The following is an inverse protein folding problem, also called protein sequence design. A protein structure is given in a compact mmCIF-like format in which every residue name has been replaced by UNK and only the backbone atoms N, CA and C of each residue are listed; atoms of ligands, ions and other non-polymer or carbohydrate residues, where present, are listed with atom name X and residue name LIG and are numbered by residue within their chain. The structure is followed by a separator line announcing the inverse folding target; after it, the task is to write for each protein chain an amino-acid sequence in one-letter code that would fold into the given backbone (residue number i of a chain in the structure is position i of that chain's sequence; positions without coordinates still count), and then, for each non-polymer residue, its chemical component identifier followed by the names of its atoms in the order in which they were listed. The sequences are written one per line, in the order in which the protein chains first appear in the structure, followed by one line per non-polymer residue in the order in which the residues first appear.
data_IF_730783460065
#
_entry.id   IF_730783460065
#
_cell.length_a   1.000
_cell.length_b   1.000
_cell.length_c   1.000
_cell.angle_alpha   90.00
_cell.angle_beta   90.00
_cell.angle_gamma   90.00
#
_symmetry.space_group_name_H-M   'P 1'
#
loop_
_entity.id
_entity.type
_entity.pdbx_description
1 polymer ?
#
# COMPACT_ATOMS: atom_id res chain seq x y z
N UNK A 1 -8.05 -24.53 26.81
CA UNK A 1 -9.10 -24.10 25.59
C UNK A 1 -9.18 -23.07 26.22
N UNK A 2 -9.15 -21.60 25.22
CA UNK A 2 -9.60 -20.60 25.62
C UNK A 2 -10.90 -20.56 24.66
N UNK A 3 -12.17 -20.18 25.44
CA UNK A 3 -13.00 -19.97 24.85
C UNK A 3 -12.69 -18.76 24.34
N UNK A 4 -12.85 -18.56 22.96
CA UNK A 4 -13.56 -16.59 22.79
C UNK A 4 -14.56 -16.58 23.19
N UNK A 5 -15.38 -15.69 23.84
CA UNK A 5 -16.75 -15.33 23.89
C UNK A 5 -16.38 -14.67 22.66
N UNK A 6 -17.05 -15.03 21.44
CA UNK A 6 -17.55 -14.42 20.07
C UNK A 6 -18.66 -13.62 21.03
N UNK A 7 -19.02 -12.03 20.87
CA UNK A 7 -19.86 -11.07 20.91
C UNK A 7 -20.55 -11.84 20.10
N UNK A 8 -21.97 -12.61 20.05
CA UNK A 8 -22.95 -12.88 19.50
C UNK A 8 -24.04 -11.78 18.74
N UNK A 9 -23.96 -10.78 18.86
CA UNK A 9 -24.23 -9.20 18.17
C UNK A 9 -23.86 -9.20 17.08
N UNK A 10 -22.18 -9.31 16.73
CA UNK A 10 -21.72 -8.38 15.96
C UNK A 10 -21.34 -9.34 14.67
N UNK A 11 -21.45 -10.78 14.97
CA UNK A 11 -21.45 -12.29 13.52
C UNK A 11 -22.06 -12.46 12.93
N UNK A 12 -22.13 -13.10 11.65
CA UNK A 12 -23.35 -13.26 11.42
C UNK A 12 -23.44 -15.03 11.71
N UNK A 13 -24.48 -15.36 12.28
CA UNK A 13 -24.45 -16.79 12.90
C UNK A 13 -24.14 -18.40 11.90
N UNK A 14 -23.87 -17.86 10.53
CA UNK A 14 -23.59 -18.93 9.58
C UNK A 14 -22.12 -19.06 9.72
N UNK A 15 -21.45 -17.55 9.94
CA UNK A 15 -19.42 -17.82 9.94
C UNK A 15 -19.33 -18.69 11.38
N UNK A 16 -20.27 -18.20 12.67
CA UNK A 16 -19.42 -18.77 13.49
C UNK A 16 -19.32 -19.94 13.78
N UNK A 17 -20.96 -20.55 13.27
CA UNK A 17 -21.12 -22.17 12.99
C UNK A 17 -20.28 -22.52 12.24
N UNK A 18 -19.78 -22.07 11.32
CA UNK A 18 -18.71 -22.71 10.08
C UNK A 18 -17.63 -22.43 11.40
N UNK A 19 -16.74 -21.70 11.87
CA UNK A 19 -15.87 -20.90 12.72
C UNK A 19 -15.70 -22.46 14.53
N UNK A 20 -17.00 -22.58 14.82
CA UNK A 20 -17.44 -23.55 15.81
C UNK A 20 -16.90 -24.99 15.25
N UNK A 21 -17.15 -25.29 13.77
CA UNK A 21 -17.39 -26.64 13.18
C UNK A 21 -15.72 -26.91 12.16
N UNK A 22 -14.84 -25.95 13.06
CA UNK A 22 -13.41 -25.86 12.63
C UNK A 22 -12.77 -26.73 13.14
N UNK A 23 -12.63 -27.91 13.39
CA UNK A 23 -11.91 -28.81 15.05
C UNK A 23 -10.39 -28.54 14.50
N UNK A 24 -9.71 -28.19 13.37
CA UNK A 24 -8.27 -28.41 13.51
C UNK A 24 -7.67 -26.85 13.70
N UNK A 25 -8.71 -26.04 13.75
CA UNK A 25 -7.95 -24.41 14.38
C UNK A 25 -8.66 -24.15 15.20
N UNK A 26 -7.38 -23.81 16.34
CA UNK A 26 -8.44 -23.10 17.50
C UNK A 26 -8.05 -21.39 17.45
N UNK A 27 -9.12 -21.00 17.24
CA UNK A 27 -9.46 -19.41 17.34
C UNK A 27 -9.21 -19.19 18.79
N UNK A 28 -8.68 -18.10 18.16
CA UNK A 28 -8.12 -17.30 20.11
C UNK A 28 -8.98 -15.86 19.96
N UNK A 29 -8.82 -15.17 18.60
CA UNK A 29 -9.08 -13.62 18.71
C UNK A 29 -9.76 -13.32 17.17
N UNK A 30 -11.10 -12.44 17.49
CA UNK A 30 -12.13 -12.19 16.31
C UNK A 30 -11.46 -10.50 16.38
N UNK A 31 -11.59 -10.11 15.24
CA UNK A 31 -11.75 -8.67 14.55
C UNK A 31 -12.81 -8.44 13.34
N UNK A 32 -13.82 -7.68 13.64
CA UNK A 32 -14.47 -6.85 13.08
C UNK A 32 -13.89 -5.91 12.19
N UNK A 33 -13.37 -5.98 10.79
CA UNK A 33 -12.51 -5.26 9.79
C UNK A 33 -13.93 -4.56 8.87
N UNK A 34 -14.56 -3.42 9.25
CA UNK A 34 -15.44 -2.71 8.60
C UNK A 34 -16.47 -3.27 7.50
N UNK A 35 -17.06 -2.77 6.45
CA UNK A 35 -18.11 -2.99 5.68
C UNK A 35 -17.70 -4.57 4.95
N UNK A 36 -16.46 -4.89 4.80
CA UNK A 36 -15.97 -5.90 4.41
C UNK A 36 -15.66 -7.15 4.57
N UNK A 37 -15.57 -7.28 5.70
CA UNK A 37 -15.36 -9.29 6.28
C UNK A 37 -14.98 -9.29 7.50
N UNK A 38 -15.66 -10.23 7.96
CA UNK A 38 -14.98 -10.69 9.29
C UNK A 38 -13.88 -11.28 9.19
N UNK A 39 -12.57 -11.62 10.57
CA UNK A 39 -11.13 -11.83 10.47
C UNK A 39 -11.13 -12.47 11.83
N UNK A 40 -10.80 -14.15 12.00
CA UNK A 40 -10.50 -14.72 13.12
C UNK A 40 -8.92 -14.94 12.84
N UNK A 41 -8.14 -15.12 13.69
CA UNK A 41 -6.76 -15.49 14.18
C UNK A 41 -7.14 -16.75 14.97
N UNK A 42 -6.18 -17.41 14.61
CA UNK A 42 -5.76 -18.94 14.96
C UNK A 42 -4.84 -19.60 14.98
N UNK A 43 -4.82 -21.05 15.49
CA UNK A 43 -3.59 -21.84 15.45
C UNK A 43 -4.22 -22.98 14.71
N UNK A 44 -3.72 -23.30 13.77
CA UNK A 44 -3.76 -24.83 13.15
C UNK A 44 -3.10 -25.61 14.14
N UNK A 45 -3.88 -26.54 14.82
CA UNK A 45 -3.35 -27.42 15.73
C UNK A 45 -2.13 -28.57 15.56
N UNK A 46 -2.43 -29.37 14.57
CA UNK A 46 -1.61 -30.22 14.02
C UNK A 46 -0.27 -29.59 13.18
N UNK A 47 -0.32 -28.61 12.52
CA UNK A 47 0.86 -27.85 11.98
C UNK A 47 1.52 -27.24 12.71
N UNK A 48 1.22 -26.56 14.05
CA UNK A 48 1.30 -25.54 15.08
C UNK A 48 1.59 -24.24 14.73
N UNK A 49 1.69 -23.82 13.66
CA UNK A 49 1.37 -22.34 12.65
C UNK A 49 -0.17 -21.53 13.34
N UNK A 50 0.21 -20.10 13.13
CA UNK A 50 -0.42 -19.18 13.01
C UNK A 50 -1.36 -18.80 11.99
N UNK A 51 -2.47 -18.82 11.68
CA UNK A 51 -3.38 -18.78 10.92
C UNK A 51 -4.41 -17.51 11.13
N UNK A 52 -5.20 -17.12 9.60
CA UNK A 52 -6.14 -15.82 9.36
C UNK A 52 -7.03 -16.89 8.66
N UNK A 53 -8.20 -16.66 9.12
CA UNK A 53 -9.54 -17.13 8.42
C UNK A 53 -10.05 -15.31 7.97
N UNK A 54 -9.99 -15.07 7.38
CA UNK A 54 -11.35 -13.91 6.48
C UNK A 54 -12.18 -14.21 5.61
N UNK A 55 -13.24 -13.85 6.13
CA UNK A 55 -14.13 -14.17 5.36
C UNK A 55 -14.76 -12.87 4.54
N UNK A 56 -15.47 -13.15 3.04
CA UNK A 56 -15.76 -12.06 2.38
C UNK A 56 -17.35 -12.45 1.91
N UNK A 57 -18.17 -11.53 1.81
CA UNK A 57 -18.97 -11.49 1.00
C UNK A 57 -19.07 -11.87 -0.44
N UNK A 58 -19.85 -12.78 -0.26
CA UNK A 58 -19.88 -13.27 -2.08
C UNK A 58 -21.10 -13.94 -2.54
N UNK A 59 -21.68 -13.15 -3.25
CA UNK A 59 -22.86 -13.54 -4.23
C UNK A 59 -22.41 -14.63 -5.10
N UNK A 60 -24.19 -15.27 -4.80
CA UNK A 60 -24.06 -16.32 -5.59
C UNK A 60 -23.29 -17.17 -6.65
N UNK A 61 -23.07 -15.74 -7.82
CA UNK A 61 -22.79 -16.09 -8.78
C UNK A 61 -21.01 -15.98 -8.45
N UNK A 62 -20.29 -15.89 -7.39
CA UNK A 62 -19.19 -15.94 -7.25
C UNK A 62 -18.79 -17.51 -7.02
N UNK A 63 -18.93 -17.75 -8.46
CA UNK A 63 -18.16 -19.03 -8.61
C UNK A 63 -16.64 -18.81 -8.81
N UNK A 64 -16.55 -19.23 -6.86
CA UNK A 64 -14.77 -19.35 -6.71
C UNK A 64 -13.91 -19.87 -7.91
N UNK A 65 -14.35 -20.45 -8.80
CA UNK A 65 -13.49 -21.37 -9.57
C UNK A 65 -12.27 -21.01 -10.38
N UNK A 66 -12.26 -20.15 -11.49
CA UNK A 66 -11.24 -19.80 -12.00
C UNK A 66 -9.83 -18.95 -11.02
N UNK A 67 -10.34 -17.80 -10.74
CA UNK A 67 -9.51 -16.98 -9.56
C UNK A 67 -9.59 -17.79 -8.66
N UNK A 68 -9.73 -17.99 -7.65
CA UNK A 68 -9.87 -19.11 -6.51
C UNK A 68 -8.69 -19.98 -6.51
N UNK A 69 -8.90 -20.98 -7.76
CA UNK A 69 -8.04 -21.91 -7.97
C UNK A 69 -6.73 -21.34 -8.07
N UNK A 70 -6.20 -20.80 -9.33
CA UNK A 70 -5.28 -19.81 -9.50
C UNK A 70 -4.63 -19.37 -8.08
N UNK A 71 -5.32 -18.38 -7.37
CA UNK A 71 -4.73 -18.16 -6.08
C UNK A 71 -4.41 -19.02 -4.99
N UNK A 72 -4.83 -20.16 -4.97
CA UNK A 72 -4.42 -21.23 -4.10
C UNK A 72 -3.18 -21.59 -4.44
N UNK A 73 -3.06 -22.12 -6.01
CA UNK A 73 -1.39 -22.08 -6.95
C UNK A 73 -0.35 -21.38 -6.92
N UNK A 74 -0.83 -20.36 -6.45
CA UNK A 74 0.19 -19.24 -6.60
C UNK A 74 1.16 -19.29 -5.01
N UNK A 75 2.73 -19.40 -5.25
CA UNK A 75 3.74 -19.68 -4.58
C UNK A 75 4.61 -18.67 -5.12
N UNK A 76 4.41 -17.40 -4.40
CA UNK A 76 5.59 -16.14 -4.39
C UNK A 76 5.65 -15.29 -3.09
N UNK A 77 6.52 -15.18 -2.78
CA UNK A 77 7.36 -14.78 -1.44
C UNK A 77 6.76 -13.22 -1.10
N UNK A 78 6.27 -12.67 -2.60
CA UNK A 78 5.22 -11.19 -1.83
C UNK A 78 3.69 -11.43 -2.43
N UNK A 79 3.43 -12.41 -2.07
CA UNK A 79 1.59 -12.77 -2.14
C UNK A 79 1.73 -13.39 -1.46
N UNK A 80 0.49 -13.00 -0.32
CA UNK A 80 0.06 -13.99 0.26
C UNK A 80 -0.09 -15.38 0.16
N UNK A 81 -0.14 -16.68 0.67
CA UNK A 81 -0.04 -17.70 0.62
C UNK A 81 -1.39 -17.83 0.91
N UNK A 82 -2.39 -18.57 -0.22
CA UNK A 82 -4.00 -19.08 0.59
C UNK A 82 -3.46 -20.75 0.72
N UNK A 83 -3.93 -21.08 1.98
CA UNK A 83 -4.04 -22.55 2.49
C UNK A 83 -4.82 -23.75 1.66
N UNK A 84 -6.66 -22.51 2.05
CA UNK A 84 -7.73 -23.13 1.86
C UNK A 84 -8.41 -21.87 1.25
N UNK A 85 -9.40 -22.50 0.46
CA UNK A 85 -10.72 -21.37 0.21
C UNK A 85 -11.59 -22.22 0.01
N UNK A 86 -12.67 -21.61 1.16
CA UNK A 86 -14.62 -22.09 0.33
C UNK A 86 -15.08 -21.32 0.90
N UNK A 87 -16.45 -21.73 0.31
CA UNK A 87 -17.81 -21.09 -0.13
C UNK A 87 -18.46 -21.65 1.47
N UNK A 88 -18.48 -20.62 2.06
CA UNK A 88 -19.72 -20.72 3.50
C UNK A 88 -20.98 -20.39 3.46
N UNK A 89 -22.06 -20.75 2.81
CA UNK A 89 -23.58 -20.56 2.46
C UNK A 89 -24.11 -19.59 3.89
N UNK A 90 -24.95 -18.77 3.33
CA UNK A 90 -25.55 -18.75 2.40
C UNK A 90 -24.57 -17.67 0.99
N UNK A 91 -23.77 -17.01 2.03
CA UNK A 91 -23.44 -16.20 0.80
C UNK A 91 -22.39 -15.44 1.33
N UNK A 92 -21.08 -16.40 1.71
CA UNK A 92 -19.49 -16.08 2.19
C UNK A 92 -19.01 -16.89 1.67
N UNK A 93 -17.66 -16.27 1.32
CA UNK A 93 -16.27 -17.26 1.29
C UNK A 93 -15.47 -16.74 2.05
N UNK A 94 -14.56 -17.86 2.30
CA UNK A 94 -13.32 -17.45 3.28
C UNK A 94 -11.93 -17.94 3.10
N UNK A 95 -10.90 -16.98 3.22
CA UNK A 95 -10.02 -17.62 3.54
C UNK A 95 -9.04 -17.91 4.10
N UNK A 96 -8.41 -19.06 4.19
CA UNK A 96 -6.65 -19.70 5.04
C UNK A 96 -5.77 -18.97 4.60
N UNK A 97 -5.04 -18.04 5.38
CA UNK A 97 -3.97 -17.68 5.11
C UNK A 97 -2.86 -17.35 6.46
N UNK A 98 -1.73 -17.64 6.28
CA UNK A 98 -0.77 -17.40 7.09
C UNK A 98 -0.58 -16.11 7.92
N UNK A 99 -0.78 -15.87 9.36
CA UNK A 99 -0.56 -14.91 9.84
C UNK A 99 0.90 -14.12 9.69
N UNK A 100 0.88 -12.82 9.53
CA UNK A 100 1.77 -12.44 8.81
C UNK A 100 2.27 -11.43 10.12
N UNK A 101 3.69 -11.34 10.95
CA UNK A 101 3.95 -10.82 12.12
C UNK A 101 3.77 -9.09 11.66
N UNK A 102 4.13 -8.55 10.82
CA UNK A 102 4.30 -6.86 10.99
C UNK A 102 3.12 -5.82 10.73
N UNK A 103 2.12 -6.59 10.56
CA UNK A 103 0.88 -5.88 9.99
C UNK A 103 0.94 -5.50 8.61
N UNK A 104 0.24 -4.17 8.39
CA UNK A 104 -0.10 -3.42 7.11
C UNK A 104 1.01 -2.18 6.92
N UNK A 105 1.38 -2.15 6.06
CA UNK A 105 2.22 -1.06 5.57
C UNK A 105 1.13 0.14 5.95
N UNK A 106 -0.05 0.47 6.16
CA UNK A 106 -0.30 1.30 6.80
C UNK A 106 -0.26 1.60 8.28
N UNK A 107 0.06 0.45 9.37
CA UNK A 107 0.35 0.78 10.40
C UNK A 107 1.95 1.45 10.46
N UNK A 108 2.55 0.83 9.43
CA UNK A 108 4.20 1.18 9.44
C UNK A 108 4.18 2.79 9.10
N UNK A 109 3.56 3.41 8.13
CA UNK A 109 3.39 4.79 7.72
C UNK A 109 3.06 5.53 8.83
N UNK A 110 2.11 4.66 9.51
CA UNK A 110 1.47 5.56 10.32
C UNK A 110 2.19 5.96 11.84
N UNK A 111 3.48 4.89 12.26
CA UNK A 111 4.08 4.77 13.30
C UNK A 111 4.91 5.30 13.31
N UNK A 112 6.00 5.39 11.78
CA UNK A 112 7.51 5.82 11.68
C UNK A 112 7.18 6.25 10.50
N UNK A 113 8.42 7.15 10.32
CA UNK A 113 9.06 7.60 9.08
C UNK A 113 10.23 6.72 8.52
N UNK A 114 9.40 6.12 7.48
CA UNK A 114 11.11 5.26 6.58
C UNK A 114 11.98 5.48 5.63
N UNK A 115 13.15 4.84 5.55
CA UNK A 115 14.27 5.81 4.78
C UNK A 115 13.84 5.52 3.74
N UNK A 116 14.70 6.28 2.66
CA UNK A 116 14.09 6.80 0.95
C UNK A 116 14.79 4.90 0.56
N UNK A 117 15.87 4.16 0.97
CA UNK A 117 15.88 2.86 0.40
C UNK A 117 14.77 1.90 0.82
N UNK A 118 14.45 2.05 2.38
CA UNK A 118 13.48 1.20 2.93
C UNK A 118 12.26 0.98 1.90
N UNK A 119 11.52 2.14 1.47
CA UNK A 119 10.63 3.21 0.64
C UNK A 119 10.51 2.22 -0.60
N UNK A 120 11.95 2.22 -1.28
CA UNK A 120 11.77 1.74 -2.70
C UNK A 120 12.20 0.01 -2.46
N UNK A 121 12.92 -0.52 -2.04
CA UNK A 121 13.19 -1.86 -1.41
C UNK A 121 11.32 -2.30 -1.45
N UNK A 122 10.63 -1.50 -0.25
CA UNK A 122 9.17 -2.28 -0.29
C UNK A 122 8.04 -2.43 -1.40
N UNK A 123 8.46 -0.93 -2.18
CA UNK A 123 7.86 -0.77 -3.68
C UNK A 123 8.23 -2.10 -4.53
N UNK A 124 9.42 -2.31 -4.81
CA UNK A 124 10.52 -3.83 -5.29
C UNK A 124 9.50 -4.70 -5.65
N UNK A 125 9.55 -5.23 -3.48
CA UNK A 125 8.82 -6.04 -3.29
C UNK A 125 7.34 -6.33 -4.00
N UNK A 126 6.60 -5.46 -3.48
CA UNK A 126 4.95 -5.10 -3.86
C UNK A 126 4.74 -5.06 -5.36
N UNK A 127 6.24 -4.27 -6.20
CA UNK A 127 5.70 -4.74 -7.92
C UNK A 127 6.46 -5.88 -8.02
N UNK A 128 7.49 -7.12 -7.66
CA UNK A 128 7.51 -8.55 -7.73
C UNK A 128 6.21 -9.01 -7.44
N UNK A 129 5.73 -8.54 -6.82
CA UNK A 129 4.44 -9.71 -6.44
C UNK A 129 3.16 -9.26 -7.51
N UNK A 130 3.12 -8.22 -7.59
CA UNK A 130 2.30 -7.49 -9.14
C UNK A 130 2.69 -8.27 -10.21
N UNK A 131 3.75 -8.80 -10.66
CA UNK A 131 4.53 -8.95 -12.03
C UNK A 131 4.24 -10.59 -11.87
N UNK A 132 4.52 -10.97 -10.93
CA UNK A 132 3.82 -12.55 -10.78
C UNK A 132 1.82 -12.48 -11.23
N UNK A 133 1.50 -11.77 -10.45
CA UNK A 133 -0.10 -11.59 -11.00
C UNK A 133 -0.76 -11.31 -12.29
N UNK A 134 -0.20 -9.98 -12.94
CA UNK A 134 -0.23 -9.72 -14.27
C UNK A 134 0.87 -10.61 -15.08
N UNK A 135 1.84 -10.99 -15.32
CA UNK A 135 2.60 -12.01 -16.35
C UNK A 135 2.24 -12.98 -16.46
N UNK A 136 1.94 -13.97 -15.46
CA UNK A 136 1.77 -15.64 -15.40
C UNK A 136 0.43 -15.62 -15.15
N UNK A 137 -0.24 -14.80 -14.73
CA UNK A 137 -2.14 -15.30 -14.50
C UNK A 137 -2.79 -14.31 -14.94
N UNK A 138 -2.92 -13.43 -15.55
CA UNK A 138 -3.85 -12.90 -16.52
C UNK A 138 -4.76 -12.04 -15.31
N UNK A 139 -3.55 -11.66 -14.02
CA UNK A 139 -4.99 -11.08 -12.84
C UNK A 139 -4.50 -10.01 -12.78
N UNK A 140 -5.56 -8.63 -12.08
CA UNK A 140 -5.30 -7.45 -11.45
C UNK A 140 -6.24 -7.41 -10.40
N UNK A 141 -4.97 -6.90 -9.64
CA UNK A 141 -5.69 -6.80 -8.06
C UNK A 141 -7.10 -6.14 -7.69
N UNK A 142 -7.22 -5.00 -7.95
CA UNK A 142 -7.57 -3.74 -8.00
C UNK A 142 -8.03 -3.12 -7.02
N UNK A 143 -7.87 -3.54 -5.91
CA UNK A 143 -7.46 -2.73 -4.40
C UNK A 143 -6.22 -2.79 -3.85
N UNK A 144 -4.90 -2.34 -4.26
CA UNK A 144 -3.66 -2.45 -3.80
C UNK A 144 -3.92 -0.58 -3.16
N UNK A 145 -3.38 -0.69 -1.81
CA UNK A 145 -3.31 0.34 -0.74
C UNK A 145 -2.58 -0.20 0.36
N UNK A 146 -2.12 0.57 0.82
CA UNK A 146 -1.27 0.70 2.16
C UNK A 146 -1.74 -0.94 3.18
N UNK A 147 -2.62 -0.86 2.91
CA UNK A 147 -3.89 -1.29 3.98
C UNK A 147 -3.70 -3.18 3.66
N UNK A 148 -3.44 -3.03 2.89
CA UNK A 148 -3.67 -4.58 1.58
C UNK A 148 -2.55 -4.96 1.61
N UNK A 149 -1.19 -4.26 1.65
CA UNK A 149 0.12 -5.01 1.90
C UNK A 149 0.78 -5.34 3.21
N UNK A 150 0.68 -6.27 3.35
CA UNK A 150 1.11 -7.12 4.69
C UNK A 150 3.05 -6.65 4.91
N UNK A 151 3.36 -6.47 6.06
CA UNK A 151 5.15 -6.84 6.20
C UNK A 151 5.84 -7.82 6.84
N UNK A 152 6.12 -8.81 6.56
CA UNK A 152 6.91 -9.64 7.40
C UNK A 152 7.87 -9.40 7.92
N UNK A 153 8.23 -8.98 9.07
CA UNK A 153 9.35 -8.40 9.84
C UNK A 153 10.73 -9.54 9.87
N UNK A 154 10.64 -10.80 9.85
CA UNK A 154 10.87 -11.78 10.12
C UNK A 154 12.12 -11.87 8.67
N UNK A 155 11.46 -12.14 7.23
CA UNK A 155 12.28 -11.79 5.74
C UNK A 155 12.56 -10.96 5.65
N UNK A 156 11.46 -9.11 6.12
CA UNK A 156 11.67 -7.99 5.85
C UNK A 156 11.43 -7.86 4.38
N UNK A 157 9.95 -8.38 4.03
CA UNK A 157 9.77 -8.11 2.66
C UNK A 157 8.26 -8.21 2.92
N UNK A 158 7.54 -6.84 1.87
CA UNK A 158 6.06 -6.77 1.36
C UNK A 158 5.27 -8.11 0.74
N UNK A 159 4.04 -7.79 1.43
CA UNK A 159 3.64 -9.32 0.67
C UNK A 159 1.89 -8.43 0.85
N UNK A 160 1.70 -8.97 -0.99
CA UNK A 160 0.21 -8.13 -1.14
C UNK A 160 -0.82 -9.55 -0.66
N UNK A 161 -1.52 -8.34 0.32
CA UNK A 161 -2.55 -9.24 0.98
C UNK A 161 -3.95 -8.42 0.08
N UNK A 162 -5.40 -9.33 0.87
CA UNK A 162 -6.56 -8.78 0.55
C UNK A 162 -7.04 -9.34 -0.62
N UNK A 163 -7.14 -10.44 -1.23
CA UNK A 163 -6.92 -11.21 -2.57
C UNK A 163 -8.13 -11.13 -3.14
N UNK A 164 -9.38 -10.82 -2.22
CA UNK A 164 -10.63 -10.75 -2.67
C UNK A 164 -11.57 -9.58 -3.89
N UNK A 165 -10.65 -9.37 -4.08
CA UNK A 165 -11.20 -8.20 -4.90
C UNK A 165 -10.28 -8.65 -6.48
N UNK A 166 -9.43 -9.89 -6.99
CA UNK A 166 -8.47 -9.86 -7.73
C UNK A 166 -9.55 -10.82 -9.35
N UNK A 167 -9.35 -10.66 -10.10
CA UNK A 167 -10.30 -10.23 -11.42
C UNK A 167 -9.38 -10.92 -12.17
N UNK A 168 -9.68 -11.71 -13.24
CA UNK A 168 -8.90 -12.47 -14.93
C UNK A 168 -9.35 -11.20 -16.06
N UNK A 169 -8.40 -10.69 -16.34
CA UNK A 169 -8.61 -9.65 -17.76
C UNK A 169 -8.46 -11.33 -18.78
N UNK A 170 -9.32 -11.23 -19.80
CA UNK A 170 -9.79 -12.08 -20.68
C UNK A 170 -8.55 -11.10 -21.91
N UNK A 171 -7.93 -12.02 -22.54
CA UNK A 171 -7.44 -10.94 -23.80
C UNK A 171 -8.35 -10.08 -24.34
N UNK A 172 -9.84 -11.55 -25.22
CA UNK A 172 -10.58 -10.35 -25.94
C UNK A 172 -11.09 -9.10 -25.31
N UNK A 173 -11.46 -8.97 -24.06
CA UNK A 173 -11.62 -7.81 -23.15
C UNK A 173 -10.46 -6.87 -22.95
N UNK A 174 -9.46 -6.88 -22.61
CA UNK A 174 -8.17 -5.98 -22.68
C UNK A 174 -8.54 -5.33 -20.73
N UNK A 175 -9.73 -5.67 -20.37
CA UNK A 175 -9.84 -4.81 -19.28
C UNK A 175 -11.49 -5.57 -18.29
N UNK A 176 -11.10 -5.01 -17.16
CA UNK A 176 -12.32 -5.41 -15.96
C UNK A 176 -13.09 -4.59 -15.26
N UNK A 177 -14.12 -4.57 -15.12
CA UNK A 177 -14.84 -3.65 -14.18
C UNK A 177 -14.14 -3.45 -13.14
N UNK A 178 -14.14 -2.27 -12.48
CA UNK A 178 -13.70 -1.71 -11.40
C UNK A 178 -14.01 -2.14 -10.22
N UNK A 179 -13.21 -2.39 -9.05
CA UNK A 179 -13.77 -2.57 -7.85
C UNK A 179 -14.83 -1.86 -6.99
N UNK A 180 -15.43 -2.03 -5.89
CA UNK A 180 -16.27 -0.74 -5.12
C UNK A 180 -15.02 -0.76 -4.21
N UNK A 181 -13.62 -0.22 -4.25
CA UNK A 181 -12.40 -0.01 -3.54
C UNK A 181 -12.71 1.72 -3.18
N UNK A 182 -12.22 1.95 -1.98
CA UNK A 182 -11.37 2.91 -1.66
C UNK A 182 -11.60 4.50 -2.30
N UNK A 183 -12.12 5.22 -2.88
CA UNK A 183 -12.06 6.28 -3.66
C UNK A 183 -10.57 6.93 -3.86
N UNK A 184 -9.94 7.09 -2.66
CA UNK A 184 -8.39 8.04 -2.55
C UNK A 184 -7.88 7.28 -4.06
N UNK A 185 -7.56 5.54 -3.57
CA UNK A 185 -6.65 4.95 -4.18
C UNK A 185 -7.34 4.66 -5.83
N UNK A 186 -8.46 5.00 -6.15
CA UNK A 186 -8.99 4.30 -7.69
C UNK A 186 -8.50 5.67 -8.66
N UNK A 187 -7.85 4.80 -9.84
CA UNK A 187 -6.80 5.30 -10.82
C UNK A 187 -8.45 6.31 -11.74
N UNK A 188 -7.94 7.06 -12.91
CA UNK A 188 -8.63 7.75 -12.93
C UNK A 188 -9.74 7.05 -14.17
N UNK A 189 -9.70 6.34 -15.19
CA UNK A 189 -10.05 4.96 -15.94
C UNK A 189 -11.19 4.74 -15.08
N UNK A 190 -11.03 4.10 -13.87
CA UNK A 190 -12.39 3.31 -13.04
C UNK A 190 -13.33 3.94 -12.72
N UNK A 191 -12.57 5.33 -12.36
CA UNK A 191 -13.83 6.29 -12.12
C UNK A 191 -14.73 6.89 -13.25
N UNK A 192 -14.21 6.82 -14.44
CA UNK A 192 -14.62 7.52 -15.43
C UNK A 192 -15.60 7.06 -16.45
N UNK A 193 -15.06 5.36 -16.66
CA UNK A 193 -15.73 4.46 -17.70
C UNK A 193 -15.60 3.16 -16.61
N UNK A 194 -15.72 2.99 -15.91
CA UNK A 194 -16.12 1.96 -14.79
C UNK A 194 -14.85 0.91 -15.66
N UNK A 195 -13.68 1.02 -16.22
CA UNK A 195 -12.86 0.10 -17.07
C UNK A 195 -11.06 0.23 -15.59
N UNK A 196 -10.93 -0.94 -15.47
CA UNK A 196 -9.40 -1.25 -14.76
C UNK A 196 -8.65 -2.27 -15.66
N UNK A 197 -7.94 -1.60 -16.34
CA UNK A 197 -6.04 -2.22 -16.78
C UNK A 197 -5.17 -2.61 -15.73
N UNK A 198 -3.85 -3.35 -16.11
CA UNK A 198 -2.77 -4.10 -15.96
C UNK A 198 -2.05 -2.24 -15.05
N UNK A 199 -2.57 -1.06 -15.58
CA UNK A 199 -1.86 0.37 -15.78
C UNK A 199 -3.14 0.77 -14.57
N UNK A 200 -3.92 0.22 -14.00
CA UNK A 200 -4.27 1.05 -12.70
C UNK A 200 -4.02 0.32 -11.63
N UNK A 201 -3.29 -1.26 -11.58
CA UNK A 201 -2.58 -1.13 -10.40
C UNK A 201 -1.70 -0.49 -10.18
N UNK A 202 -0.73 -0.47 -11.64
CA UNK A 202 0.52 0.27 -11.45
C UNK A 202 0.23 1.73 -10.83
N UNK A 203 -1.03 2.49 -10.96
CA UNK A 203 -1.18 3.60 -10.51
C UNK A 203 -1.38 3.56 -9.03
N UNK A 204 -1.69 2.34 -8.40
CA UNK A 204 -2.19 2.46 -7.18
C UNK A 204 -1.07 1.70 -6.62
N UNK A 205 0.00 1.78 -7.08
CA UNK A 205 1.48 1.40 -6.67
C UNK A 205 2.40 2.23 -6.72
N UNK A 206 2.08 3.46 -7.73
CA UNK A 206 2.59 4.87 -7.33
C UNK A 206 2.04 5.41 -6.11
N UNK A 207 0.80 5.61 -5.74
CA UNK A 207 0.42 6.24 -4.36
C UNK A 207 0.82 5.70 -3.51
N UNK A 208 1.25 4.06 -3.58
CA UNK A 208 1.75 3.38 -2.32
C UNK A 208 3.12 4.33 -2.21
N UNK A 209 4.22 4.27 -2.91
CA UNK A 209 5.45 4.71 -2.90
C UNK A 209 4.99 6.42 -2.98
N UNK A 210 4.65 6.61 -3.36
CA UNK A 210 4.03 8.62 -2.68
C UNK A 210 4.32 8.56 -1.18
N UNK A 211 3.45 7.65 -0.72
CA UNK A 211 3.36 7.62 0.63
C UNK A 211 4.51 7.32 1.19
N UNK A 212 4.89 5.96 0.92
CA UNK A 212 6.13 4.92 1.45
C UNK A 212 7.32 6.54 1.99
N UNK A 213 7.00 7.67 0.33
CA UNK A 213 8.18 8.82 0.60
C UNK A 213 8.18 9.70 1.12
N UNK A 214 6.65 9.73 1.77
CA UNK A 214 6.41 11.22 2.99
C UNK A 214 5.67 12.07 1.75
N UNK A 215 4.87 11.78 0.59
CA UNK A 215 4.29 12.76 0.42
C UNK A 215 2.81 12.91 1.05
N UNK A 216 2.69 13.91 1.26
CA UNK A 216 1.30 14.48 2.11
C UNK A 216 -0.32 13.38 0.99
N UNK A 217 -0.48 12.77 2.56
CA UNK A 217 -1.78 11.49 1.89
C UNK A 217 -2.98 11.08 3.07
N UNK A 218 -3.69 12.42 3.36
CA UNK A 218 -4.35 12.59 4.43
C UNK A 218 -5.04 11.69 4.54
N UNK A 219 -4.99 10.10 4.86
CA UNK A 219 -6.47 8.86 5.15
C UNK A 219 -7.09 8.87 6.40
N UNK A 220 -6.37 9.21 7.29
CA UNK A 220 -7.08 9.09 7.91
C UNK A 220 -8.64 10.83 9.03
N UNK A 221 -7.64 11.08 7.95
CA UNK A 221 -9.10 13.25 7.59
C UNK A 221 -9.01 12.99 6.80
N UNK A 222 -9.84 12.36 5.89
CA UNK A 222 -10.54 12.40 4.78
C UNK A 222 -11.15 13.70 4.24
N UNK A 223 -11.83 14.18 5.57
CA UNK A 223 -12.42 15.70 4.75
C UNK A 223 -11.42 17.16 5.02
N UNK A 224 -10.17 16.65 5.32
CA UNK A 224 -8.92 17.74 4.40
C UNK A 224 -8.41 17.53 3.07
N UNK A 225 -9.09 17.06 1.99
CA UNK A 225 -9.02 16.40 0.32
C UNK A 225 -9.68 18.19 0.57
N UNK A 226 -10.92 18.34 1.16
CA UNK A 226 -11.78 18.89 0.66
C UNK A 226 -11.60 20.34 1.24
N UNK A 227 -12.00 21.32 0.27
CA UNK A 227 -12.28 22.79 0.46
C UNK A 227 -13.15 23.14 1.16
N UNK A 228 -12.89 24.40 2.20
CA UNK A 228 -14.09 25.05 2.50
C UNK A 228 -15.51 25.12 2.52
N UNK A 229 -15.26 25.44 1.15
CA UNK A 229 -17.15 25.22 0.53
C UNK A 229 -17.31 24.18 -0.17
N UNK A 230 -16.62 22.89 -0.06
CA UNK A 230 -16.86 21.31 -0.39
C UNK A 230 -17.32 21.22 1.07
N UNK A 231 -16.40 21.23 2.26
CA UNK A 231 -16.91 20.95 3.30
C UNK A 231 -18.58 21.47 3.78
N UNK A 232 -18.58 22.74 3.55
CA UNK A 232 -20.00 23.16 3.75
C UNK A 232 -21.44 22.52 2.97
N UNK A 233 -20.97 22.24 1.92
CA UNK A 233 -21.74 21.55 0.83
C UNK A 233 -21.92 20.04 1.57
N UNK A 234 -20.71 19.12 1.98
CA UNK A 234 -21.40 17.75 2.30
C UNK A 234 -21.57 18.01 4.16
N UNK A 235 -21.53 18.95 4.56
CA UNK A 235 -22.44 18.83 6.23
C UNK A 235 -23.54 19.95 6.10
N UNK A 236 -24.13 19.99 4.90
CA UNK A 236 -25.42 20.71 4.57
C UNK A 236 -26.35 19.35 4.54
N UNK A 237 -26.01 18.10 4.05
CA UNK A 237 -26.57 17.01 3.55
C UNK A 237 -26.70 16.58 5.06
N UNK A 238 -28.42 15.93 5.34
CA UNK A 238 -28.77 15.06 6.57
C UNK A 238 -28.66 13.93 6.17
N UNK A 239 -28.79 13.48 5.50
CA UNK A 239 -28.92 11.77 4.77
C UNK A 239 -27.32 11.20 5.05
N UNK A 240 -26.85 10.40 5.78
CA UNK A 240 -25.74 9.81 5.68
C UNK A 240 -25.05 9.41 4.23
N UNK A 241 -25.87 8.59 3.55
CA UNK A 241 -25.64 7.82 2.00
C UNK A 241 -25.15 8.88 1.37
N UNK A 242 -26.39 9.77 0.93
CA UNK A 242 -26.38 11.13 0.65
C UNK A 242 -24.61 12.00 0.67
N UNK A 243 -24.99 12.04 1.87
CA UNK A 243 -23.51 12.63 2.37
C UNK A 243 -22.21 11.98 1.75
N UNK A 244 -21.76 11.09 1.98
CA UNK A 244 -21.14 9.90 1.17
C UNK A 244 -20.64 9.66 -0.29
N UNK A 245 -21.92 9.85 -1.09
CA UNK A 245 -22.10 10.13 -2.31
C UNK A 245 -21.27 11.12 -2.56
N UNK A 246 -21.16 12.66 -2.15
CA UNK A 246 -21.29 13.71 -2.27
C UNK A 246 -19.67 14.14 -1.70
N UNK A 247 -19.21 13.15 -0.74
CA UNK A 247 -17.53 13.22 -0.48
C UNK A 247 -17.19 12.48 -1.62
N UNK A 248 -17.79 10.85 -2.14
CA UNK A 248 -16.99 10.61 -3.11
C UNK A 248 -16.80 11.30 -4.55
N UNK A 249 -17.94 12.32 -4.92
CA UNK A 249 -17.87 13.11 -6.05
C UNK A 249 -17.01 13.98 -5.97
N UNK A 250 -16.51 14.87 -4.65
CA UNK A 250 -15.65 15.54 -4.69
C UNK A 250 -14.41 14.68 -5.10
N UNK A 251 -14.08 14.04 -4.51
CA UNK A 251 -12.91 12.98 -4.38
C UNK A 251 -11.91 12.42 -5.96
N UNK A 252 -13.43 11.59 -6.27
CA UNK A 252 -13.57 11.28 -7.55
C UNK A 252 -13.12 12.62 -8.48
N UNK A 253 -14.08 13.83 -8.43
CA UNK A 253 -13.12 14.67 -8.90
C UNK A 253 -11.30 15.43 -8.87
N UNK A 254 -11.35 15.03 -7.63
CA UNK A 254 -9.79 15.34 -7.62
C UNK A 254 -8.81 14.05 -8.38
N UNK A 255 -9.19 13.13 -8.54
CA UNK A 255 -8.29 12.15 -8.82
C UNK A 255 -8.54 12.35 -10.70
N UNK A 256 -9.59 12.72 -10.93
CA UNK A 256 -9.63 13.10 -12.33
C UNK A 256 -8.86 14.21 -12.69
N UNK A 257 -8.58 14.74 -11.76
CA UNK A 257 -7.49 16.68 -11.95
C UNK A 257 -6.45 16.38 -11.52
N UNK A 258 -6.07 14.89 -11.40
CA UNK A 258 -4.61 15.13 -10.83
C UNK A 258 -4.68 15.50 -9.28
N UNK A 259 -5.19 15.59 -8.52
CA UNK A 259 -4.94 16.31 -7.23
C UNK A 259 -4.80 15.97 -6.51
N UNK A 260 -4.66 14.74 -6.21
CA UNK A 260 -4.12 13.63 -5.08
C UNK A 260 -2.64 13.46 -4.76
N UNK A 261 -2.05 13.09 -5.44
CA UNK A 261 -0.82 12.51 -4.91
C UNK A 261 0.20 13.81 -5.89
N UNK A 262 0.75 14.82 -5.13
CA UNK A 262 1.49 16.01 -5.56
C UNK A 262 2.40 15.30 -5.25
N UNK A 263 3.11 15.61 -6.44
CA UNK A 263 4.97 15.00 -6.16
C UNK A 263 5.56 16.39 -5.42
N UNK A 264 4.81 17.64 -5.44
CA UNK A 264 5.27 18.93 -5.14
C UNK A 264 5.74 18.88 -3.34
N UNK A 265 4.42 18.41 -2.86
CA UNK A 265 4.51 17.63 -1.41
C UNK A 265 5.08 16.47 -0.73
N UNK A 266 6.22 16.25 -1.80
CA UNK A 266 7.31 15.01 -1.15
C UNK A 266 8.01 16.21 -0.58
N UNK A 267 9.11 15.25 0.01
CA UNK A 267 10.29 16.12 1.07
C UNK A 267 11.45 16.78 -0.04
N UNK A 268 11.22 17.84 0.30
CA UNK A 268 12.58 18.48 -0.31
C UNK A 268 14.16 17.83 -0.90
N UNK A 269 14.31 16.85 -0.58
CA UNK A 269 15.67 15.73 -0.39
C UNK A 269 15.28 15.02 -1.66
N UNK A 270 14.03 14.71 -1.91
CA UNK A 270 13.79 13.76 -3.31
C UNK A 270 13.77 14.55 -4.58
N UNK A 271 14.39 14.63 -5.83
CA UNK A 271 15.02 14.90 -6.29
C UNK A 271 13.83 14.89 -7.91
N UNK A 272 14.06 15.38 -8.85
CA UNK A 272 13.32 15.46 -9.95
C UNK A 272 13.43 13.61 -10.46
N UNK A 273 14.74 12.91 -10.63
CA UNK A 273 14.21 11.36 -10.68
C UNK A 273 13.29 10.80 -10.17
N UNK A 274 12.93 11.07 -8.91
CA UNK A 274 12.17 10.64 -8.04
C UNK A 274 10.73 11.18 -8.60
N UNK A 275 10.88 12.46 -8.51
CA UNK A 275 9.22 13.02 -8.90
C UNK A 275 8.82 12.42 -10.45
N UNK A 276 9.74 12.29 -11.20
CA UNK A 276 9.81 11.74 -12.33
C UNK A 276 8.78 10.12 -12.79
N UNK A 277 9.41 9.35 -12.06
CA UNK A 277 9.10 7.80 -11.45
C UNK A 277 8.00 7.79 -11.38
N UNK A 278 7.18 8.72 -9.97
CA UNK A 278 6.19 8.78 -9.93
C UNK A 278 5.37 9.40 -10.65
N UNK A 279 5.53 10.85 -11.63
CA UNK A 279 4.30 11.10 -12.54
C UNK A 279 3.90 10.41 -13.32
N UNK A 280 5.12 9.44 -13.89
CA UNK A 280 4.52 8.64 -14.71
C UNK A 280 3.84 7.18 -14.68
N UNK A 281 3.96 6.54 -12.86
CA UNK A 281 3.25 5.88 -12.72
C UNK A 281 2.09 6.53 -12.38
N UNK A 282 1.58 7.57 -11.91
CA UNK A 282 0.17 8.61 -11.55
C UNK A 282 -0.01 8.93 -12.64
N UNK A 283 0.15 8.98 -13.98
CA UNK A 283 -0.62 9.70 -15.01
C UNK A 283 -1.62 9.41 -15.32
N UNK A 284 -2.31 10.38 -15.88
CA UNK A 284 -3.88 10.43 -15.79
C UNK A 284 -4.41 9.27 -17.13
N UNK A 285 -3.55 9.42 -18.22
CA UNK A 285 -3.67 8.52 -19.14
C UNK A 285 -3.17 6.99 -19.02
N UNK A 286 -3.61 6.01 -18.58
CA UNK A 286 -3.10 4.79 -18.23
C UNK A 286 -2.24 4.26 -20.03
N UNK A 287 -2.63 4.46 -20.64
CA UNK A 287 -1.32 4.06 -21.81
C UNK A 287 0.18 4.72 -21.72
N UNK A 288 -0.10 5.78 -20.43
CA UNK A 288 1.47 6.94 -20.32
C UNK A 288 2.32 6.12 -18.83
N UNK A 289 1.62 5.23 -18.63
CA UNK A 289 2.20 4.84 -17.10
C UNK A 289 2.95 3.75 -17.76
N UNK A 290 3.78 3.03 -16.59
CA UNK A 290 4.65 1.88 -17.47
C UNK A 290 3.84 0.68 -17.44
N UNK A 291 3.99 -0.30 -18.88
CA UNK A 291 2.79 -0.97 -19.48
C UNK A 291 2.95 -2.24 -18.75
N UNK A 292 3.99 -2.35 -17.65
CA UNK A 292 3.85 -3.70 -16.99
C UNK A 292 4.88 -3.15 -15.59
N UNK A 293 4.56 -4.38 -14.26
CA UNK A 293 5.44 -3.71 -13.31
C UNK A 293 6.87 -3.94 -13.36
N UNK A 294 7.63 -5.07 -14.46
CA UNK A 294 8.61 -5.31 -14.61
C UNK A 294 9.29 -3.81 -15.28
N UNK A 295 8.86 -2.70 -15.30
CA UNK A 295 9.40 -1.42 -16.07
C UNK A 295 9.57 -0.31 -15.36
N UNK A 296 8.25 -0.55 -14.23
CA UNK A 296 8.66 0.21 -13.08
C UNK A 296 9.80 -0.03 -11.74
N UNK A 297 9.67 -0.87 -11.70
CA UNK A 297 10.78 -2.04 -11.06
C UNK A 297 12.12 -1.61 -11.13
N UNK A 298 12.49 -1.46 -13.17
CA UNK A 298 13.62 -1.04 -13.47
C UNK A 298 14.24 0.29 -13.28
N UNK A 299 12.63 1.29 -13.29
CA UNK A 299 13.35 2.55 -12.54
C UNK A 299 13.72 2.96 -11.02
N UNK A 300 13.05 1.84 -10.39
CA UNK A 300 12.95 1.24 -9.19
C UNK A 300 14.29 1.03 -8.58
N UNK A 301 14.81 0.07 -9.31
CA UNK A 301 15.93 -0.47 -9.13
C UNK A 301 17.40 1.00 -9.51
N UNK A 302 17.02 1.53 -10.56
CA UNK A 302 17.89 2.65 -10.79
C UNK A 302 17.75 3.57 -9.91
N UNK A 303 16.57 3.82 -9.40
CA UNK A 303 17.02 4.67 -8.18
C UNK A 303 17.91 4.49 -6.87
N UNK A 304 17.32 3.22 -6.56
CA UNK A 304 18.19 2.38 -5.46
C UNK A 304 19.90 2.83 -5.78
N UNK A 305 19.86 2.53 -6.77
CA UNK A 305 21.54 2.09 -7.16
C UNK A 305 22.32 3.68 -7.40
N UNK A 306 21.54 5.01 -7.67
CA UNK A 306 21.76 6.18 -8.06
C UNK A 306 21.84 7.28 -6.80
N UNK A 307 20.88 6.73 -5.76
CA UNK A 307 20.65 8.06 -4.62
C UNK A 307 21.09 7.12 -3.70
N UNK A 308 21.69 8.45 -2.97
CA UNK A 308 21.99 7.95 -1.29
C UNK A 308 20.49 7.76 -0.94
N UNK A 309 20.51 7.02 -0.05
CA UNK A 309 19.95 6.96 1.18
C UNK A 309 19.50 7.76 2.51
N UNK A 310 18.03 8.82 2.02
CA UNK A 310 17.99 9.64 2.94
C UNK A 310 16.89 8.94 4.35
N UNK A 311 17.26 9.31 5.34
CA UNK A 311 16.55 9.30 6.45
C UNK A 311 16.57 10.01 7.47
N UNK A 312 15.14 10.50 7.32
CA UNK A 312 14.56 12.03 8.14
C UNK A 312 14.25 11.32 9.53
N UNK A 313 15.47 11.97 10.40
CA UNK A 313 15.05 12.47 12.01
C UNK A 313 14.28 13.70 12.14
N UNK A 314 13.74 13.54 13.79
CA UNK A 314 12.64 15.04 13.70
C UNK A 314 13.72 16.02 13.63
N UNK A 315 15.42 16.06 14.01
CA UNK A 315 16.32 17.23 14.51
C UNK A 315 16.87 17.48 12.78
N UNK A 316 16.78 16.57 12.00
CA UNK A 316 17.94 16.53 10.90
C UNK A 316 17.89 15.74 9.74
N UNK A 317 18.69 15.71 8.53
CA UNK A 317 18.27 14.30 7.48
C UNK A 317 20.18 14.08 7.64
N UNK A 318 19.34 12.67 7.77
CA UNK A 318 21.07 11.58 7.35
C UNK A 318 20.85 11.59 5.94
N UNK A 319 22.19 11.68 4.78
CA UNK A 319 21.89 11.18 4.03
C UNK A 319 23.42 9.61 3.76
N UNK A 320 22.99 8.73 3.50
CA UNK A 320 23.53 7.26 3.73
C UNK A 320 23.84 7.18 2.10
N UNK A 321 25.36 7.18 1.99
CA UNK A 321 26.02 6.53 0.87
C UNK A 321 26.41 4.95 0.92
N UNK A 322 26.67 4.18 -0.36
CA UNK A 322 26.28 3.03 -0.14
C UNK A 322 28.16 2.48 0.35
N UNK A 323 29.18 3.12 -0.11
CA UNK A 323 30.61 3.49 0.36
C UNK A 323 30.89 3.58 2.03
N UNK A 324 29.42 3.59 2.23
CA UNK A 324 29.55 4.17 4.15
C UNK A 324 29.67 5.58 3.93
N UNK A 325 30.45 6.39 3.20
CA UNK A 325 30.09 7.71 3.62
C UNK A 325 28.72 8.31 3.87
N UNK A 326 29.01 9.28 5.24
CA UNK A 326 27.78 9.69 5.72
C UNK A 326 27.62 11.03 5.64
N UNK A 327 26.56 11.62 5.48
CA UNK A 327 26.38 13.81 5.83
C UNK A 327 25.02 13.49 6.71
N UNK A 328 25.03 14.63 7.66
CA UNK A 328 24.41 14.77 8.03
C UNK A 328 23.93 16.87 8.44
N UNK A 329 22.64 16.69 7.72
CA UNK A 329 22.32 18.16 7.55
C UNK A 329 21.13 18.51 8.16
N UNK A 330 21.24 19.53 9.02
CA UNK A 330 20.60 20.68 9.53
C UNK A 330 20.53 21.67 10.29
N UNK A 331 19.78 22.91 10.54
CA UNK A 331 19.78 23.50 11.29
C UNK A 331 20.03 24.22 12.35
N UNK A 332 21.48 24.80 12.91
CA UNK A 332 21.74 24.78 14.28
C UNK A 332 20.38 26.07 14.72
N UNK A 333 21.02 26.56 15.90
CA UNK A 333 20.38 27.38 17.18
C UNK A 333 20.31 28.78 16.70
N UNK A 334 21.07 29.11 15.47
CA UNK A 334 21.35 30.62 14.65
C UNK A 334 20.88 30.29 13.79
N UNK A 335 19.89 28.98 13.30
CA UNK A 335 18.97 28.81 12.22
C UNK A 335 20.25 28.87 10.93
N UNK A 336 21.26 28.61 11.35
CA UNK A 336 22.07 28.28 9.81
C UNK A 336 22.10 26.73 9.57
N UNK A 337 22.53 27.04 8.58
CA UNK A 337 22.33 25.73 7.63
C UNK A 337 23.65 24.80 7.98
N UNK A 338 23.76 23.71 8.14
CA UNK A 338 24.89 23.14 8.89
C UNK A 338 25.23 21.51 7.96
N UNK A 339 26.26 21.16 7.82
CA UNK A 339 26.47 20.00 6.76
C UNK A 339 27.33 19.53 7.44
N UNK A 340 26.99 18.49 8.00
CA UNK A 340 28.12 17.48 8.54
C UNK A 340 28.73 16.22 7.73
N UNK A 341 30.06 15.71 7.57
CA UNK A 341 30.10 14.37 6.92
C UNK A 341 31.14 13.61 8.00
N UNK A 342 30.84 12.14 7.68
CA UNK A 342 31.86 10.88 8.30
C UNK A 342 32.33 10.31 7.47
N UNK A 343 33.10 9.35 7.46
CA UNK A 343 33.58 8.03 6.91
C UNK A 343 33.22 7.18 8.01
N UNK A 344 33.61 5.92 7.21
CA UNK A 344 33.41 4.92 8.56
C UNK A 344 34.73 4.76 9.59
N UNK A 345 33.86 4.22 10.90
CA UNK A 345 35.33 4.75 11.64
C UNK A 345 35.76 5.81 12.16
N UNK A 346 35.17 7.15 11.68
CA UNK A 346 35.52 8.43 11.80
C UNK A 346 34.59 9.19 12.50
N UNK A 347 34.95 10.67 13.14
CA UNK A 347 33.89 11.20 14.02
C UNK A 347 33.15 12.34 13.10
N UNK A 348 32.36 13.06 12.97
CA UNK A 348 31.09 13.85 12.31
C UNK A 348 32.26 14.94 12.20
N UNK A 349 32.68 15.45 11.00
CA UNK A 349 33.45 17.28 10.63
C UNK A 349 33.02 17.51 9.84
N UNK A 350 32.19 18.95 9.94
CA UNK A 350 32.02 20.09 9.28
C UNK A 350 32.49 20.32 7.80
N UNK A 351 31.47 20.13 6.81
CA UNK A 351 31.48 20.44 5.46
C UNK A 351 31.37 21.97 5.11
N UNK A 352 32.54 22.63 4.87
CA UNK A 352 32.20 24.11 4.38
C UNK A 352 32.18 24.04 2.89
N UNK A 353 31.83 23.09 2.00
CA UNK A 353 31.61 23.34 0.72
C UNK A 353 30.39 23.66 -0.31
N UNK A 354 29.47 24.42 0.51
CA UNK A 354 28.08 24.89 0.61
C UNK A 354 28.16 26.58 0.96
N UNK A 355 27.39 26.99 0.17
CA UNK A 355 27.07 28.09 0.71
C UNK A 355 26.14 29.18 1.51
N UNK A 356 25.99 28.03 2.65
CA UNK A 356 24.65 28.14 3.38
C UNK A 356 23.36 28.15 3.38
N UNK A 357 23.08 27.65 2.01
CA UNK A 357 21.63 27.47 1.97
C UNK A 357 21.59 25.83 1.60
N UNK A 358 20.16 25.43 2.40
CA UNK A 358 19.94 23.72 2.46
C UNK A 358 20.17 22.99 1.26
N UNK A 359 19.44 24.15 -0.14
CA UNK A 359 19.58 23.59 -1.72
C UNK A 359 21.34 23.19 -1.92
N UNK A 360 22.47 24.02 -1.56
CA UNK A 360 23.48 24.05 -1.78
C UNK A 360 24.09 23.06 -0.97
N UNK A 361 24.12 22.92 0.40
CA UNK A 361 24.44 21.57 1.02
C UNK A 361 24.37 20.63 0.48
N UNK A 362 22.84 20.41 0.52
CA UNK A 362 22.20 18.72 -0.24
C UNK A 362 23.21 18.66 -1.49
N UNK A 363 22.97 19.28 -2.08
CA UNK A 363 23.76 19.32 -3.74
C UNK A 363 25.22 18.57 -3.34
N UNK A 364 25.85 19.50 -2.15
CA UNK A 364 27.36 18.62 -2.00
C UNK A 364 27.35 17.42 -1.39
N UNK A 365 26.09 16.74 -0.48
CA UNK A 365 25.82 15.78 0.18
C UNK A 365 25.92 14.73 -0.85
N UNK A 366 24.52 15.00 -1.73
CA UNK A 366 24.62 13.96 -2.94
C UNK A 366 26.06 13.25 -3.90
N UNK A 367 26.84 14.28 -4.30
CA UNK A 367 27.87 14.12 -4.43
C UNK A 367 28.64 12.52 -3.98
N UNK A 368 28.79 11.74 -4.29
CA UNK A 368 29.39 10.24 -4.53
C UNK A 368 31.16 10.98 -4.02
#
# INVERSE_FOLDING_TARGET
MVTVKLNDEDSVKAIQDFVRNTPDIDVYEYIRRGCNGEVYFGKRIKMNDEVVLKFYWSQKDYDATEEAVILQNIDHKNILKIYDLRFVPPNYAYFLTPRISGGDLQGIIDSRKLSTKESLEIVSGVLLGLNELHSKHNLVHRDLKPGNVLFDLEKNIPIIADLGAVKKIHQADGYVTASKSTFLYLPPEAILANEYYYQSDIYQVGIIMFQLLGGYFPIHSPIDWLTEREKKQVDAIRNRDDKCRKFDEFIGNKVVKGQLAKTNSLPFYLDATFKRVLNKALNFHYERRYTNPSLFLKDIHSLLRSSPDYVQEPDRLLIIHEAGKEFQLYENSKKEVVLEKRVPNKGWRKDNSHNGTLESALSVARKK
#
